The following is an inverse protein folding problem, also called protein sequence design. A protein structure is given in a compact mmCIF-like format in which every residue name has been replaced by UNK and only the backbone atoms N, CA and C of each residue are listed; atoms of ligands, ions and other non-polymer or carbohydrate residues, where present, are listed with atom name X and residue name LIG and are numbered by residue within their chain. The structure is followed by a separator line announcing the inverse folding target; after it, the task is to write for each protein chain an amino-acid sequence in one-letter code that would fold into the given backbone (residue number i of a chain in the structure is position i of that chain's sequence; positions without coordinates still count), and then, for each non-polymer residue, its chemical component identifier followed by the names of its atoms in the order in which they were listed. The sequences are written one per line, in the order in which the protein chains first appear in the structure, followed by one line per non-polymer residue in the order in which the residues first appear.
data_IF_431097870252
#
_entry.id   IF_431097870252
#
_cell.length_a   1.000
_cell.length_b   1.000
_cell.length_c   1.000
_cell.angle_alpha   90.00
_cell.angle_beta   90.00
_cell.angle_gamma   90.00
#
_symmetry.space_group_name_H-M   'P 1'
#
loop_
_entity.id
_entity.type
_entity.pdbx_description
1 polymer ?
#
# COMPACT_ATOMS: atom_id res chain seq x y z
N UNK A 1 -7.56 12.54 -9.39
CA UNK A 1 -6.20 11.82 -9.24
C UNK A 1 -5.77 11.51 -7.76
N UNK A 2 -5.77 10.20 -7.38
CA UNK A 2 -5.65 9.76 -6.16
C UNK A 2 -3.97 9.25 -5.80
N UNK A 3 -3.52 9.93 -5.03
CA UNK A 3 -1.95 9.88 -4.57
C UNK A 3 -1.78 9.74 -3.37
N UNK A 4 -1.32 8.71 -2.09
CA UNK A 4 -1.76 8.45 -0.85
C UNK A 4 -0.34 7.27 -1.04
N UNK A 5 1.02 7.23 -0.75
CA UNK A 5 1.93 6.82 0.01
C UNK A 5 2.10 7.53 1.25
N UNK A 6 1.83 6.78 2.45
CA UNK A 6 2.53 6.99 3.77
C UNK A 6 3.37 6.24 4.36
N UNK A 7 4.51 7.26 4.62
CA UNK A 7 5.47 6.64 5.60
C UNK A 7 7.07 6.67 5.09
N UNK A 8 6.75 7.18 3.60
CA UNK A 8 7.67 7.57 3.08
C UNK A 8 7.47 8.88 2.14
N UNK A 9 8.27 9.88 2.90
CA UNK A 9 7.32 11.65 1.61
C UNK A 9 7.31 11.35 0.39
N UNK A 10 6.24 11.18 -0.40
CA UNK A 10 6.56 11.37 -1.91
C UNK A 10 7.06 12.65 -1.93
N UNK A 11 8.56 12.73 -3.07
CA UNK A 11 8.64 13.85 -2.86
C UNK A 11 7.89 14.87 -3.03
N UNK A 12 8.12 16.07 -1.98
CA UNK A 12 7.09 17.61 -2.00
C UNK A 12 6.37 17.92 -2.92
N UNK A 13 8.18 17.68 -4.14
CA UNK A 13 7.67 18.57 -6.12
C UNK A 13 6.20 17.53 -6.18
N UNK A 14 5.42 16.50 -6.11
CA UNK A 14 4.70 15.72 -6.54
C UNK A 14 3.84 15.94 -5.64
N UNK A 15 3.89 15.69 -4.53
CA UNK A 15 2.28 15.74 -3.19
C UNK A 15 1.60 17.33 -3.66
N UNK A 16 0.67 17.28 -4.03
CA UNK A 16 -0.42 18.54 -4.02
C UNK A 16 -0.69 19.15 -2.43
N UNK A 17 -0.31 20.06 -2.49
CA UNK A 17 -0.62 20.55 -1.03
C UNK A 17 -1.86 20.49 -0.72
N UNK A 18 -2.91 20.77 -1.66
CA UNK A 18 -4.33 20.14 -1.44
C UNK A 18 -4.79 18.87 -1.36
N UNK A 19 -3.95 18.02 -1.04
CA UNK A 19 -3.85 16.10 -1.34
C UNK A 19 -4.31 16.22 0.59
N UNK A 20 -5.99 15.95 0.81
CA UNK A 20 -5.84 15.28 2.31
C UNK A 20 -5.92 14.07 2.30
N UNK A 21 -5.28 13.10 3.93
CA UNK A 21 -4.93 12.00 3.67
C UNK A 21 -7.00 11.31 4.33
N UNK A 22 -7.44 10.65 2.98
CA UNK A 22 -8.94 10.39 3.48
C UNK A 22 -8.96 9.37 3.74
N UNK A 23 -8.22 8.08 4.14
CA UNK A 23 -8.07 6.95 4.93
C UNK A 23 -6.53 6.32 5.55
N UNK A 24 -6.19 5.48 5.74
CA UNK A 24 -5.18 4.69 6.00
C UNK A 24 -5.52 2.99 6.20
N UNK A 25 -4.22 2.52 5.21
CA UNK A 25 -4.69 0.47 4.89
C UNK A 25 -3.80 0.55 5.40
N UNK A 26 -3.57 -0.22 6.49
CA UNK A 26 -2.51 -1.33 6.94
C UNK A 26 -2.65 -2.46 6.35
N UNK A 27 -1.53 -3.44 6.10
CA UNK A 27 -1.19 -4.64 5.92
C UNK A 27 -1.06 -5.08 6.59
N UNK A 28 -1.14 -6.31 7.11
CA UNK A 28 -0.02 -7.62 7.86
C UNK A 28 0.76 -8.85 6.90
N UNK A 29 1.90 -8.68 6.92
CA UNK A 29 2.86 -10.03 6.13
C UNK A 29 3.20 -10.24 6.79
N UNK A 30 3.50 -10.39 8.59
CA UNK A 30 4.11 -11.55 9.32
C UNK A 30 3.89 -13.01 8.75
N UNK A 31 2.60 -13.39 8.40
CA UNK A 31 2.45 -14.68 7.81
C UNK A 31 3.42 -15.20 6.65
N UNK A 32 3.44 -14.25 5.94
CA UNK A 32 4.32 -14.40 4.56
C UNK A 32 5.91 -14.70 5.11
N UNK A 33 6.19 -16.20 4.60
CA UNK A 33 7.63 -17.13 4.70
C UNK A 33 8.27 -15.85 3.62
N UNK A 34 9.54 -15.55 4.34
CA UNK A 34 10.44 -14.87 3.32
C UNK A 34 10.62 -15.47 1.93
N UNK A 35 10.84 -16.23 1.70
CA UNK A 35 10.97 -17.35 0.79
C UNK A 35 10.08 -17.04 -0.21
N UNK A 36 9.34 -16.16 0.20
CA UNK A 36 7.99 -16.09 -0.85
C UNK A 36 8.24 -15.06 -1.98
N UNK A 37 9.28 -14.11 -1.36
CA UNK A 37 9.78 -12.65 -1.86
C UNK A 37 10.71 -12.65 -2.60
N UNK A 38 10.84 -11.85 -3.58
CA UNK A 38 11.84 -12.12 -4.87
C UNK A 38 13.28 -11.46 -4.18
N UNK A 39 14.91 -12.51 -3.78
CA UNK A 39 15.64 -11.89 -3.03
C UNK A 39 16.92 -11.28 -3.90
N UNK A 40 17.29 -9.82 -3.67
CA UNK A 40 18.13 -8.66 -4.34
C UNK A 40 19.33 -8.46 -3.22
N UNK A 41 20.17 -8.67 -3.72
CA UNK A 41 21.59 -8.41 -2.98
C UNK A 41 22.04 -6.89 -3.42
N UNK A 42 22.84 -5.92 -2.82
CA UNK A 42 23.22 -4.60 -2.99
C UNK A 42 24.53 -5.12 -3.52
N UNK A 43 25.15 -5.00 -4.98
CA UNK A 43 26.37 -5.29 -4.99
C UNK A 43 27.92 -4.36 -4.13
N UNK A 44 27.56 -3.12 -3.80
CA UNK A 44 28.30 -2.07 -2.97
C UNK A 44 28.20 -2.65 -1.73
N UNK A 45 26.90 -2.83 -0.78
CA UNK A 45 27.27 -3.06 0.67
C UNK A 45 26.93 -4.23 0.83
N UNK A 46 26.45 -5.69 -0.02
CA UNK A 46 26.01 -7.32 0.14
C UNK A 46 25.02 -7.50 1.11
N UNK A 47 24.11 -6.17 1.31
CA UNK A 47 22.82 -5.86 1.87
C UNK A 47 21.93 -7.28 1.25
N UNK A 48 21.02 -7.51 2.07
CA UNK A 48 20.08 -8.42 0.83
C UNK A 48 18.30 -7.98 1.20
N UNK A 49 17.72 -7.16 0.34
CA UNK A 49 16.89 -6.95 0.51
C UNK A 49 15.83 -7.82 -0.12
N UNK A 50 14.17 -7.92 0.26
CA UNK A 50 13.05 -8.76 -0.47
C UNK A 50 12.18 -7.91 -1.12
N UNK A 51 12.08 -8.18 -2.12
CA UNK A 51 11.07 -7.18 -2.96
C UNK A 51 9.49 -7.98 -2.66
N UNK A 52 8.45 -6.77 -2.06
CA UNK A 52 7.35 -7.56 -2.07
C UNK A 52 6.17 -6.48 -3.11
N UNK A 53 5.48 -7.18 -3.81
CA UNK A 53 4.53 -6.43 -4.72
C UNK A 53 3.19 -6.04 -4.38
N UNK A 54 3.03 -5.49 -3.72
CA UNK A 54 1.22 -5.30 -3.05
C UNK A 54 0.77 -4.46 -4.05
N UNK A 55 -0.81 -4.48 -4.14
CA UNK A 55 -1.99 -4.21 -5.31
C UNK A 55 -2.62 -3.55 -3.82
N UNK A 56 -2.97 -2.47 -4.62
CA UNK A 56 -4.02 -1.58 -3.80
C UNK A 56 -5.56 -1.59 -4.64
N UNK A 57 -6.39 -2.24 -4.21
CA UNK A 57 -7.70 -2.20 -4.75
C UNK A 57 -9.16 -1.30 -4.14
N UNK A 58 -9.28 -0.64 -5.05
CA UNK A 58 -10.51 0.26 -4.48
C UNK A 58 -11.64 -0.34 -5.12
N UNK A 59 -12.73 -0.35 -4.21
CA UNK A 59 -14.46 -0.63 -4.63
C UNK A 59 -15.06 0.39 -3.99
N UNK A 60 -15.95 0.67 -5.20
CA UNK A 60 -17.14 1.95 -4.60
C UNK A 60 -18.13 1.25 -5.06
N UNK A 61 -19.16 1.50 -3.91
CA UNK A 61 -20.76 0.74 -4.10
C UNK A 61 -21.60 1.97 -2.76
N UNK A 62 -22.26 2.60 -4.06
CA UNK A 62 -23.12 3.66 -3.35
C UNK A 62 -22.18 4.95 -2.82
N UNK A 63 -22.10 4.45 -1.28
CA UNK A 63 -21.64 5.66 -0.53
C UNK A 63 -20.52 4.99 0.08
N UNK A 64 -20.23 3.46 -0.30
CA UNK A 64 -18.88 3.12 0.50
C UNK A 64 -17.87 2.59 -0.21
N UNK A 65 -16.74 3.50 0.11
CA UNK A 65 -15.52 2.97 -0.74
C UNK A 65 -14.70 1.81 0.62
N UNK A 66 -14.42 0.89 -0.05
CA UNK A 66 -13.48 -0.55 0.32
C UNK A 66 -12.33 -0.22 -0.28
N UNK A 67 -11.15 -0.28 0.65
CA UNK A 67 -10.12 -0.05 -0.09
C UNK A 67 -9.19 -1.74 0.57
N UNK A 68 -8.28 -2.70 -0.51
CA UNK A 68 -8.17 -3.57 -0.05
C UNK A 68 -6.40 -3.68 -0.34
N UNK A 69 -5.81 -4.06 0.10
CA UNK A 69 -4.13 -4.69 0.06
C UNK A 69 -4.25 -6.00 -0.25
N UNK A 70 -3.70 -6.07 -1.58
CA UNK A 70 -3.53 -7.50 -1.72
C UNK A 70 -1.77 -7.95 -2.12
N UNK A 71 -1.55 -9.31 -1.51
CA UNK A 71 -0.18 -9.64 -1.87
C UNK A 71 -0.46 -11.10 -2.68
N UNK A 72 0.10 -11.17 -3.70
CA UNK A 72 0.41 -12.24 -4.65
C UNK A 72 -1.59 -13.14 -5.12
N UNK A 73 -1.93 -12.08 -4.67
CA UNK A 73 -3.97 -11.79 -5.01
C UNK A 73 -4.43 -12.12 -3.18
N UNK A 74 -3.95 -12.35 -2.92
CA UNK A 74 -4.56 -12.52 -1.52
C UNK A 74 -4.65 -11.35 -0.49
N UNK A 75 -6.16 -10.96 0.15
CA UNK A 75 -6.06 -10.04 0.86
C UNK A 75 -5.56 -10.22 2.06
N UNK A 76 -4.26 -8.82 2.84
CA UNK A 76 -3.39 -9.17 3.62
C UNK A 76 -4.35 -7.70 4.92
N UNK A 77 -5.02 -6.87 4.06
CA UNK A 77 -5.74 -6.08 4.95
C UNK A 77 -6.42 -4.50 4.17
N UNK A 78 -7.78 -4.37 5.15
CA UNK A 78 -8.28 -3.59 4.37
C UNK A 78 -9.33 -2.27 5.23
N UNK A 79 -9.78 -1.36 4.53
CA UNK A 79 -10.81 -0.63 5.54
C UNK A 79 -11.77 0.14 4.50
N UNK A 80 -12.36 0.61 5.75
CA UNK A 80 -14.03 1.02 4.44
C UNK A 80 -14.26 2.44 5.05
N UNK A 81 -14.75 3.35 4.24
CA UNK A 81 -15.00 4.71 4.46
C UNK A 81 -16.48 4.88 3.68
N UNK A 82 -17.13 5.18 4.51
CA UNK A 82 -18.67 5.69 4.29
C UNK A 82 -18.16 7.67 4.27
N UNK A 83 -19.24 7.90 2.78
CA UNK A 83 -19.03 9.39 2.52
C UNK A 83 -20.74 9.50 2.95
N UNK A 84 -21.08 10.01 4.07
CA UNK A 84 -22.03 10.66 3.90
C UNK A 84 -21.94 12.17 3.03
N UNK A 85 -23.33 12.44 2.47
CA UNK A 85 -23.86 13.70 1.72
C UNK A 85 -23.28 15.10 2.27
#
# INVERSE_FOLDING_TARGET
MLVGCSEDVAPRRLADPEMHTICRVNADLGDIPLSQFQKTQSLLTGMVFYKADLKLQATFASEVLTWKVLCGGKERGSTTVTYDE
#
